data_IF_035303983057
#
_entry.id   IF_035303983057
#
_cell.length_a   1.000
_cell.length_b   1.000
_cell.length_c   1.000
_cell.angle_alpha   90.00
_cell.angle_beta   90.00
_cell.angle_gamma   90.00
#
_symmetry.space_group_name_H-M   'P 1'
#
loop_
_entity.id
_entity.type
_entity.pdbx_description
1 polymer ?
#
# COMPACT_ATOMS: atom_id res chain seq x y z
N UNK A 1 15.64 -99.51 63.05
CA UNK A 1 14.78 -99.39 62.25
C UNK A 1 14.70 -97.88 61.41
N UNK A 2 15.50 -96.63 62.32
CA UNK A 2 15.84 -95.30 61.80
C UNK A 2 16.69 -94.99 60.87
N UNK A 3 17.61 -95.97 60.29
CA UNK A 3 18.48 -95.89 59.11
C UNK A 3 17.91 -95.58 57.83
N UNK A 4 17.09 -96.69 57.70
CA UNK A 4 16.73 -96.86 56.03
C UNK A 4 15.34 -95.41 55.55
N UNK A 5 15.15 -94.93 56.86
CA UNK A 5 14.14 -93.95 56.46
C UNK A 5 14.60 -92.97 56.55
N UNK A 6 15.83 -92.61 57.38
CA UNK A 6 16.49 -91.28 56.90
C UNK A 6 17.25 -91.38 55.85
N UNK A 7 17.43 -92.21 55.02
CA UNK A 7 18.51 -92.57 53.83
C UNK A 7 17.50 -92.16 52.72
N UNK A 8 15.75 -92.24 52.85
CA UNK A 8 14.54 -92.40 51.76
C UNK A 8 14.31 -90.57 52.01
N UNK A 9 14.85 -89.52 53.04
CA UNK A 9 14.32 -88.83 53.02
C UNK A 9 15.46 -87.91 52.73
N UNK A 10 16.37 -88.00 52.24
CA UNK A 10 17.81 -87.76 51.66
C UNK A 10 18.26 -87.44 50.26
N UNK A 11 17.58 -88.45 49.68
CA UNK A 11 17.56 -88.88 48.32
C UNK A 11 15.96 -87.68 47.97
N UNK A 12 14.67 -87.65 48.73
CA UNK A 12 14.01 -87.37 48.40
C UNK A 12 14.30 -85.65 48.14
N UNK A 13 15.26 -85.18 49.32
CA UNK A 13 16.01 -83.90 49.49
C UNK A 13 16.62 -83.62 48.60
N UNK A 14 17.72 -84.70 47.61
CA UNK A 14 17.90 -84.48 46.68
C UNK A 14 17.19 -84.37 45.48
N UNK A 15 16.31 -85.22 45.03
CA UNK A 15 15.35 -85.07 43.80
C UNK A 15 14.93 -83.09 44.07
N UNK A 16 13.99 -82.77 45.28
CA UNK A 16 13.67 -81.91 45.74
C UNK A 16 14.76 -80.84 45.28
N UNK A 17 15.75 -80.57 45.26
CA UNK A 17 17.01 -79.78 45.10
C UNK A 17 17.27 -79.55 43.91
N UNK A 18 17.50 -80.68 42.65
CA UNK A 18 17.59 -81.57 41.24
C UNK A 18 16.60 -80.19 40.32
N UNK A 19 15.19 -81.07 41.08
CA UNK A 19 13.99 -79.96 40.27
C UNK A 19 13.52 -78.83 40.85
N UNK A 20 13.99 -78.14 41.73
CA UNK A 20 13.98 -76.77 42.24
C UNK A 20 15.06 -75.78 41.00
N UNK A 21 16.20 -76.07 41.17
CA UNK A 21 17.05 -76.47 39.95
C UNK A 21 16.65 -75.86 38.65
N UNK A 22 15.98 -77.21 38.00
CA UNK A 22 15.62 -77.22 36.54
C UNK A 22 14.46 -75.86 36.51
N UNK A 23 13.62 -75.73 37.34
CA UNK A 23 12.33 -74.95 37.37
C UNK A 23 13.01 -73.32 37.24
N UNK A 24 14.14 -72.87 38.05
CA UNK A 24 14.89 -72.13 38.44
C UNK A 24 15.61 -71.61 37.09
N UNK A 25 16.12 -72.51 36.52
CA UNK A 25 16.35 -72.42 34.97
C UNK A 25 15.51 -71.91 34.31
N UNK A 26 14.06 -72.66 34.34
CA UNK A 26 13.09 -72.72 33.20
C UNK A 26 12.78 -71.14 33.50
N UNK A 27 12.59 -70.56 34.66
CA UNK A 27 11.89 -68.88 34.75
C UNK A 27 13.34 -67.97 34.31
N UNK A 28 14.68 -68.51 34.89
CA UNK A 28 15.33 -67.66 33.96
C UNK A 28 15.20 -67.34 32.80
N UNK A 29 15.21 -68.81 32.22
CA UNK A 29 15.14 -68.45 30.37
C UNK A 29 13.93 -67.76 30.25
N UNK A 30 12.77 -68.18 30.69
CA UNK A 30 11.56 -67.27 30.32
C UNK A 30 11.64 -65.63 30.54
N UNK A 31 12.42 -65.12 31.50
CA UNK A 31 12.34 -64.18 31.85
C UNK A 31 13.24 -63.44 30.74
N UNK A 32 14.48 -63.64 30.54
CA UNK A 32 15.07 -63.70 29.07
C UNK A 32 14.28 -63.53 27.94
N UNK A 33 13.82 -64.59 27.94
CA UNK A 33 13.30 -64.67 26.35
C UNK A 33 12.07 -63.51 26.66
N UNK A 34 11.40 -63.47 27.48
CA UNK A 34 10.33 -61.89 27.33
C UNK A 34 11.27 -60.66 27.52
N UNK A 35 12.45 -60.36 28.35
CA UNK A 35 13.34 -59.44 28.21
C UNK A 35 13.78 -58.72 26.99
N UNK A 36 14.37 -60.13 26.21
CA UNK A 36 14.95 -59.80 25.09
C UNK A 36 13.48 -59.20 23.88
N UNK A 37 12.69 -59.89 23.77
CA UNK A 37 11.45 -59.29 22.97
C UNK A 37 11.12 -58.10 23.34
N UNK A 38 10.72 -57.72 24.63
CA UNK A 38 10.24 -56.64 25.27
C UNK A 38 11.63 -55.45 24.80
N UNK A 39 12.84 -55.95 24.42
CA UNK A 39 13.99 -54.90 23.83
C UNK A 39 13.76 -54.80 22.14
N UNK A 40 13.66 -55.79 21.57
CA UNK A 40 13.12 -55.35 20.65
C UNK A 40 12.19 -54.55 20.14
N UNK A 41 10.86 -54.80 20.99
CA UNK A 41 9.63 -53.82 20.67
C UNK A 41 9.80 -52.74 21.28
N UNK A 42 10.96 -52.28 22.51
CA UNK A 42 10.91 -50.80 22.67
C UNK A 42 11.82 -50.21 22.29
N UNK A 43 13.11 -51.08 21.69
CA UNK A 43 14.54 -50.36 20.90
C UNK A 43 14.93 -49.29 22.14
N UNK A 44 14.85 -49.86 23.22
CA UNK A 44 15.24 -48.50 24.40
C UNK A 44 15.72 -49.80 25.88
N UNK A 45 16.73 -49.24 26.51
CA UNK A 45 17.47 -49.81 27.52
C UNK A 45 16.22 -50.08 28.60
N UNK A 46 15.25 -51.41 29.04
CA UNK A 46 14.42 -51.54 29.76
C UNK A 46 14.81 -51.86 31.40
N UNK A 47 14.12 -51.68 32.68
CA UNK A 47 14.97 -52.33 33.54
C UNK A 47 13.55 -52.80 33.71
N UNK A 48 13.94 -54.12 33.92
CA UNK A 48 12.50 -55.32 34.22
C UNK A 48 13.13 -55.70 35.74
N UNK A 49 12.28 -56.10 36.91
CA UNK A 49 11.92 -56.52 37.83
C UNK A 49 12.96 -58.39 37.98
N UNK A 50 14.12 -58.32 38.34
CA UNK A 50 14.49 -59.87 38.79
C UNK A 50 12.97 -61.18 38.97
N UNK A 51 12.98 -62.43 38.59
CA UNK A 51 12.12 -63.28 38.45
C UNK A 51 12.69 -64.50 39.44
N UNK A 52 13.11 -64.18 40.51
CA UNK A 52 13.61 -65.59 41.30
C UNK A 52 13.00 -66.54 42.23
N UNK A 53 11.87 -65.70 42.77
CA UNK A 53 10.89 -66.35 44.24
C UNK A 53 9.39 -65.94 43.41
N UNK A 54 7.97 -66.48 43.96
CA UNK A 54 6.93 -66.54 43.43
C UNK A 54 6.57 -65.43 43.84
N UNK A 55 7.03 -64.43 45.13
CA UNK A 55 6.58 -62.92 45.00
C UNK A 55 6.79 -62.29 43.98
N UNK A 56 7.77 -62.68 43.19
CA UNK A 56 8.55 -61.60 42.14
C UNK A 56 7.34 -61.58 40.87
N UNK A 57 6.28 -62.37 40.94
CA UNK A 57 5.56 -63.13 39.77
C UNK A 57 4.71 -61.66 39.40
N UNK A 58 3.87 -61.04 40.53
CA UNK A 58 3.13 -59.85 40.36
C UNK A 58 4.15 -58.82 39.82
N UNK A 59 5.14 -58.44 40.51
CA UNK A 59 5.97 -57.18 40.03
C UNK A 59 6.24 -57.54 38.64
N UNK A 60 6.69 -58.54 38.23
CA UNK A 60 7.28 -58.56 37.15
C UNK A 60 6.37 -58.45 36.15
N UNK A 61 5.30 -59.05 36.15
CA UNK A 61 3.95 -59.11 35.15
C UNK A 61 3.51 -57.26 35.19
N UNK A 62 3.07 -56.73 36.38
CA UNK A 62 2.71 -55.67 36.27
C UNK A 62 3.93 -54.38 35.46
N UNK A 63 5.34 -54.86 35.82
CA UNK A 63 6.44 -54.09 34.53
C UNK A 63 6.39 -54.32 33.62
N UNK A 64 6.36 -55.30 33.19
CA UNK A 64 6.36 -55.79 31.50
C UNK A 64 4.47 -54.93 31.20
N UNK A 65 3.73 -55.01 31.64
CA UNK A 65 2.43 -54.24 31.44
C UNK A 65 2.63 -53.02 31.26
N UNK A 66 2.84 -52.31 31.91
CA UNK A 66 3.50 -50.62 32.32
C UNK A 66 4.54 -50.87 31.02
N UNK A 67 5.27 -51.33 30.79
CA UNK A 67 6.37 -50.82 29.23
C UNK A 67 5.32 -51.35 28.34
N UNK A 68 4.60 -52.05 28.21
CA UNK A 68 4.10 -52.36 26.67
C UNK A 68 3.30 -51.62 26.37
N UNK A 69 1.76 -51.31 27.88
CA UNK A 69 0.95 -49.97 27.76
C UNK A 69 2.00 -48.63 27.23
N UNK A 70 2.69 -48.25 27.67
CA UNK A 70 3.66 -47.17 27.44
C UNK A 70 4.02 -47.48 25.82
N UNK A 71 4.69 -48.16 25.77
CA UNK A 71 5.15 -48.06 24.28
C UNK A 71 4.24 -48.19 22.66
N UNK A 72 2.76 -49.26 23.35
CA UNK A 72 2.04 -49.30 22.45
C UNK A 72 1.26 -47.44 22.45
N UNK A 73 0.93 -46.72 23.31
CA UNK A 73 0.62 -45.54 23.15
C UNK A 73 1.41 -44.41 22.44
N UNK A 74 2.93 -44.98 22.22
CA UNK A 74 3.75 -44.04 21.74
C UNK A 74 3.71 -44.34 20.65
N UNK A 75 4.01 -45.42 19.93
CA UNK A 75 3.46 -45.74 18.57
C UNK A 75 2.16 -45.43 17.76
N UNK A 76 0.96 -45.69 18.55
CA UNK A 76 -0.22 -45.23 18.45
C UNK A 76 -0.51 -43.41 18.31
N UNK A 77 0.49 -43.00 18.80
CA UNK A 77 0.87 -41.32 19.00
C UNK A 77 1.39 -41.17 17.45
N UNK A 78 2.27 -41.87 17.31
CA UNK A 78 3.29 -41.73 15.86
C UNK A 78 2.44 -42.23 14.90
N UNK A 79 2.12 -43.22 14.98
CA UNK A 79 1.01 -43.57 13.81
C UNK A 79 0.16 -42.96 13.28
N UNK A 80 -0.74 -41.98 14.23
CA UNK A 80 -1.60 -40.60 14.26
C UNK A 80 -1.12 -39.67 13.44
N UNK A 81 0.18 -39.17 14.13
CA UNK A 81 0.74 -38.08 13.58
C UNK A 81 0.76 -38.22 12.18
N UNK A 82 1.44 -39.40 11.30
CA UNK A 82 1.46 -39.60 10.11
C UNK A 82 0.45 -39.51 9.23
N UNK A 83 -0.27 -40.13 10.08
CA UNK A 83 -1.64 -40.22 8.82
C UNK A 83 -2.78 -38.89 9.23
N UNK A 84 -2.46 -38.25 9.98
CA UNK A 84 -3.56 -37.11 10.74
C UNK A 84 -3.84 -36.51 9.35
N UNK A 85 -3.01 -36.05 8.21
CA UNK A 85 -3.29 -35.15 7.00
C UNK A 85 -4.12 -35.99 6.05
N UNK A 86 -4.28 -37.34 6.28
CA UNK A 86 -4.98 -38.34 5.42
C UNK A 86 -6.21 -38.00 6.05
N UNK A 87 -7.05 -37.53 7.31
CA UNK A 87 -8.20 -37.90 7.76
C UNK A 87 -8.12 -39.27 8.76
N UNK A 88 -7.12 -39.73 8.73
CA UNK A 88 -7.55 -41.61 9.30
C UNK A 88 -7.02 -40.68 10.86
N UNK A 89 -7.15 -42.03 12.00
CA UNK A 89 -6.92 -42.35 12.94
C UNK A 89 -7.23 -43.96 13.34
N UNK A 90 -6.37 -44.43 14.46
CA UNK A 90 -5.98 -45.43 15.05
C UNK A 90 -6.48 -45.10 16.87
N UNK A 91 -7.23 -46.06 17.11
CA UNK A 91 -6.94 -45.78 18.69
C UNK A 91 -6.17 -46.83 19.54
N UNK A 92 -6.00 -48.17 18.97
CA UNK A 92 -4.84 -48.99 19.89
C UNK A 92 -3.88 -49.55 18.82
N UNK A 93 -2.34 -49.28 19.50
CA UNK A 93 -1.61 -50.56 18.57
C UNK A 93 -1.65 -51.72 18.56
N UNK A 94 -2.46 -52.41 17.62
CA UNK A 94 -2.88 -53.80 17.94
C UNK A 94 -2.72 -54.26 16.03
N UNK A 95 -2.72 -55.48 15.86
CA UNK A 95 -2.51 -56.09 14.52
C UNK A 95 -3.66 -55.77 13.80
N UNK A 96 -4.88 -55.84 14.01
CA UNK A 96 -6.24 -55.75 13.59
C UNK A 96 -6.51 -54.01 12.97
N UNK A 97 -6.57 -53.12 13.69
CA UNK A 97 -6.15 -51.56 13.62
C UNK A 97 -5.15 -51.17 12.47
N UNK A 98 -4.01 -52.17 12.61
CA UNK A 98 -2.72 -51.64 11.41
C UNK A 98 -2.89 -52.10 9.96
N UNK A 99 -3.95 -53.58 10.18
CA UNK A 99 -3.76 -53.84 8.94
C UNK A 99 -5.05 -53.08 7.89
N UNK A 100 -6.04 -52.92 9.07
CA UNK A 100 -7.19 -52.18 8.85
C UNK A 100 -6.25 -50.59 8.13
N UNK A 101 -5.52 -49.82 8.82
CA UNK A 101 -4.60 -48.67 8.22
C UNK A 101 -4.17 -49.32 6.81
N UNK A 102 -3.66 -49.97 7.12
CA UNK A 102 -2.67 -50.19 5.79
C UNK A 102 -3.81 -50.84 4.71
N UNK A 103 -5.37 -51.07 4.85
CA UNK A 103 -6.18 -51.31 3.57
C UNK A 103 -6.28 -50.03 3.25
N UNK A 104 -6.96 -48.95 4.51
CA UNK A 104 -7.21 -48.01 3.80
C UNK A 104 -5.95 -46.73 2.79
N UNK A 105 -5.04 -47.24 3.40
CA UNK A 105 -4.02 -46.16 2.83
C UNK A 105 -3.35 -47.05 1.31
N UNK A 106 -3.50 -48.04 0.36
CA UNK A 106 -3.62 -49.09 -0.21
C UNK A 106 -4.70 -48.58 -1.31
N UNK A 107 -5.87 -48.39 -0.51
CA UNK A 107 -7.32 -47.95 -1.93
C UNK A 107 -6.48 -46.38 -2.05
N UNK A 108 -6.54 -45.35 -0.70
CA UNK A 108 -5.80 -44.51 -1.36
C UNK A 108 -4.88 -44.53 -2.51
N UNK A 109 -3.84 -45.02 -2.52
CA UNK A 109 -2.93 -44.82 -3.29
C UNK A 109 -3.47 -45.41 -4.60
N UNK A 110 -4.40 -46.21 -5.03
CA UNK A 110 -5.19 -46.28 -6.02
C UNK A 110 -5.57 -45.13 -7.12
N UNK A 111 -5.71 -44.21 -6.26
CA UNK A 111 -6.35 -42.75 -6.65
C UNK A 111 -5.17 -41.66 -7.61
N UNK A 112 -3.82 -42.43 -7.03
CA UNK A 112 -2.61 -41.56 -7.02
C UNK A 112 -2.83 -40.96 -8.64
N UNK A 113 -2.55 -41.79 -9.26
CA UNK A 113 -2.47 -42.09 -10.82
C UNK A 113 -3.69 -41.23 -11.38
N UNK A 114 -4.74 -41.15 -11.17
CA UNK A 114 -6.22 -40.26 -11.66
C UNK A 114 -5.66 -39.07 -11.48
N UNK A 115 -5.54 -38.74 -10.13
CA UNK A 115 -5.32 -37.54 -9.69
C UNK A 115 -3.83 -36.43 -10.78
N UNK A 116 -3.06 -37.41 -11.13
CA UNK A 116 -1.98 -37.03 -11.51
C UNK A 116 -2.15 -36.58 -12.68
N UNK A 117 -3.18 -37.54 -13.15
CA UNK A 117 -3.31 -37.00 -15.32
C UNK A 117 -4.51 -35.86 -15.26
N UNK A 118 -5.32 -35.62 -14.20
CA UNK A 118 -6.26 -34.78 -13.86
C UNK A 118 -5.80 -32.99 -13.95
N UNK A 119 -4.42 -32.92 -13.14
CA UNK A 119 -3.67 -31.99 -12.53
C UNK A 119 -2.84 -31.87 -14.06
N UNK A 120 -2.64 -32.73 -14.44
CA UNK A 120 -1.37 -32.52 -16.28
C UNK A 120 -2.39 -31.75 -17.15
N UNK A 121 -3.42 -32.14 -17.25
CA UNK A 121 -4.66 -31.78 -17.77
C UNK A 121 -4.71 -30.51 -17.77
N UNK A 122 -5.60 -30.11 -16.36
CA UNK A 122 -5.33 -28.95 -16.06
C UNK A 122 -4.58 -27.91 -16.16
N UNK A 123 -2.91 -28.35 -15.85
CA UNK A 123 -2.32 -27.67 -16.32
C UNK A 123 -1.80 -27.07 -17.91
N UNK A 124 -2.26 -27.97 -18.54
CA UNK A 124 -2.51 -27.94 -19.85
C UNK A 124 -3.39 -27.04 -20.36
N UNK A 125 -4.82 -27.09 -20.33
CA UNK A 125 -5.27 -25.86 -20.05
C UNK A 125 -5.14 -24.90 -19.75
N UNK A 126 -5.03 -24.49 -18.81
CA UNK A 126 -4.05 -23.50 -18.06
C UNK A 126 -3.39 -22.21 -19.01
N UNK A 127 -2.32 -23.31 -19.83
CA UNK A 127 -1.47 -22.77 -20.42
C UNK A 127 -2.00 -22.33 -21.58
N UNK A 128 -2.63 -23.41 -22.19
CA UNK A 128 -3.31 -22.82 -23.99
C UNK A 128 -4.60 -21.47 -23.56
N UNK A 129 -4.95 -21.65 -22.34
CA UNK A 129 -5.85 -20.38 -22.04
C UNK A 129 -5.08 -19.07 -22.35
N UNK A 130 -3.64 -19.07 -21.21
CA UNK A 130 -2.79 -18.20 -21.40
C UNK A 130 -2.04 -17.74 -22.67
N UNK A 131 -1.52 -18.58 -23.58
CA UNK A 131 -1.16 -18.34 -24.83
C UNK A 131 -2.13 -17.62 -25.52
N UNK A 132 -3.30 -18.14 -25.49
CA UNK A 132 -4.87 -17.42 -26.17
C UNK A 132 -4.82 -16.00 -26.12
N UNK A 133 -5.00 -15.66 -24.97
CA UNK A 133 -4.80 -14.43 -24.21
C UNK A 133 -3.82 -13.56 -24.35
N UNK A 134 -2.66 -13.86 -24.35
CA UNK A 134 -1.19 -13.33 -24.55
C UNK A 134 -1.01 -13.56 -26.53
N UNK A 135 -1.68 -14.01 -27.14
CA UNK A 135 -2.03 -13.45 -28.75
C UNK A 135 -3.11 -12.16 -28.84
N UNK A 136 -3.85 -12.40 -28.44
CA UNK A 136 -5.27 -11.14 -28.68
C UNK A 136 -4.33 -10.00 -27.86
N UNK A 137 -3.79 -10.42 -26.74
CA UNK A 137 -3.03 -8.76 -26.63
C UNK A 137 -1.51 -8.53 -27.33
N UNK A 138 -0.93 -9.39 -27.92
CA UNK A 138 0.03 -9.56 -28.86
C UNK A 138 -0.30 -8.59 -30.09
N UNK A 139 -1.29 -8.12 -30.99
CA UNK A 139 -1.44 -7.24 -31.66
C UNK A 139 -1.10 -5.78 -31.21
N UNK A 140 0.25 -6.37 -31.56
CA UNK A 140 1.16 -5.11 -31.41
C UNK A 140 1.00 -4.09 -32.51
N UNK A 141 -0.17 -4.55 -33.78
CA UNK A 141 -0.36 -3.39 -34.55
C UNK A 141 -1.88 -2.82 -33.99
N UNK A 142 -2.84 -3.32 -33.57
CA UNK A 142 -3.55 -2.79 -33.17
C UNK A 142 -3.98 -1.56 -32.19
N UNK A 143 -2.84 -2.22 -30.95
CA UNK A 143 -2.71 -1.01 -29.97
C UNK A 143 -2.18 0.41 -30.18
N UNK A 144 -1.17 0.39 -31.17
CA UNK A 144 -0.76 1.65 -32.10
C UNK A 144 -1.69 2.40 -33.11
N UNK A 145 -2.45 1.61 -33.44
CA UNK A 145 -4.17 1.87 -34.28
C UNK A 145 -4.74 2.59 -33.25
N UNK A 146 -5.41 1.33 -32.04
CA UNK A 146 -6.26 2.64 -31.57
C UNK A 146 -6.04 3.94 -31.26
N UNK A 147 -4.38 4.01 -30.75
CA UNK A 147 -4.12 4.90 -30.08
C UNK A 147 -4.08 5.97 -31.02
N UNK A 148 -3.68 6.11 -32.09
CA UNK A 148 -3.31 7.01 -32.88
C UNK A 148 -4.70 7.07 -33.56
N UNK A 149 -5.74 6.42 -33.77
CA UNK A 149 -7.19 6.95 -34.17
C UNK A 149 -7.69 7.83 -32.90
N UNK A 150 -7.47 7.81 -31.58
CA UNK A 150 -7.60 8.18 -30.38
C UNK A 150 -6.97 9.88 -30.53
N UNK A 151 -5.49 10.05 -30.67
CA UNK A 151 -5.05 11.20 -30.80
C UNK A 151 -5.44 12.06 -32.38
N UNK A 152 -5.87 11.32 -33.40
CA UNK A 152 -6.89 12.39 -34.37
C UNK A 152 -7.69 12.91 -34.03
N UNK A 153 -8.79 11.74 -33.65
CA UNK A 153 -9.81 12.49 -32.57
C UNK A 153 -9.87 13.77 -31.72
N UNK A 154 -8.70 13.30 -30.82
CA UNK A 154 -8.50 14.94 -29.91
C UNK A 154 -8.22 15.82 -30.48
N UNK A 155 -6.94 15.47 -31.32
CA UNK A 155 -6.50 16.97 -32.29
C UNK A 155 -7.54 17.78 -33.03
N UNK A 156 -8.91 16.82 -33.43
CA UNK A 156 -9.44 17.27 -34.30
C UNK A 156 -10.77 17.74 -33.94
N UNK A 157 -10.95 17.27 -32.09
CA UNK A 157 -11.74 18.20 -31.29
C UNK A 157 -10.97 19.23 -30.74
N UNK A 158 -9.68 19.52 -30.71
CA UNK A 158 -9.22 20.54 -30.13
C UNK A 158 -8.83 21.71 -31.14
N UNK A 159 -8.70 21.28 -32.65
CA UNK A 159 -8.97 22.00 -33.51
C UNK A 159 -10.27 22.71 -33.96
N UNK A 160 -11.53 22.17 -33.43
CA UNK A 160 -12.57 22.39 -33.97
C UNK A 160 -13.25 22.97 -32.48
N UNK A 161 -13.22 23.23 -31.40
CA UNK A 161 -13.44 23.78 -29.76
C UNK A 161 -12.73 24.87 -29.93
N UNK A 162 -11.52 25.04 -30.55
CA UNK A 162 -10.69 26.34 -29.96
C UNK A 162 -9.87 26.88 -31.09
N UNK A 163 -10.15 28.36 -31.68
CA UNK A 163 -9.75 29.06 -32.14
C UNK A 163 -8.58 30.16 -31.57
N UNK A 164 -7.52 29.39 -31.84
CA UNK A 164 -6.52 30.14 -30.94
C UNK A 164 -6.47 31.40 -31.54
N UNK A 165 -6.38 32.16 -32.99
CA UNK A 165 -6.25 32.91 -33.43
C UNK A 165 -7.34 34.01 -32.84
N UNK A 166 -8.28 33.97 -32.85
CA UNK A 166 -9.34 34.61 -32.07
C UNK A 166 -9.20 34.70 -30.57
N UNK A 167 -8.99 33.58 -30.06
CA UNK A 167 -7.81 34.04 -28.87
C UNK A 167 -6.93 35.29 -28.29
N UNK A 168 -6.15 35.26 -29.53
CA UNK A 168 -4.77 35.70 -29.34
C UNK A 168 -5.42 37.38 -30.03
N UNK A 169 -6.17 37.41 -31.23
CA UNK A 169 -7.20 38.40 -31.20
C UNK A 169 -7.68 39.21 -30.20
N UNK A 170 -8.51 38.10 -29.57
CA UNK A 170 -9.22 39.25 -28.45
C UNK A 170 -8.50 39.41 -27.21
N UNK A 171 -7.47 38.96 -27.12
CA UNK A 171 -6.75 39.70 -25.79
C UNK A 171 -5.93 40.70 -26.38
N UNK A 172 -5.38 41.01 -27.50
CA UNK A 172 -5.06 41.75 -27.84
C UNK A 172 -5.57 43.12 -28.02
N UNK A 173 -6.88 43.31 -28.50
CA UNK A 173 -7.92 44.31 -28.73
C UNK A 173 -7.95 44.81 -26.92
N UNK A 174 -8.30 44.09 -26.04
CA UNK A 174 -8.26 44.26 -25.21
C UNK A 174 -7.04 45.04 -24.42
N UNK A 175 -6.49 44.25 -24.32
CA UNK A 175 -4.42 45.46 -23.99
C UNK A 175 -4.86 46.50 -24.87
N UNK A 176 -4.54 46.80 -26.13
CA UNK A 176 -4.81 48.13 -26.71
C UNK A 176 -6.11 48.63 -26.26
N UNK A 177 -7.00 48.61 -26.10
CA UNK A 177 -8.26 49.92 -25.63
C UNK A 177 -7.29 49.76 -24.47
N UNK A 178 -7.47 49.25 -23.68
CA UNK A 178 -6.33 49.15 -22.15
C UNK A 178 -4.90 50.60 -21.73
N UNK A 179 -4.41 50.01 -22.56
CA UNK A 179 -3.13 50.91 -23.15
C UNK A 179 -3.19 52.06 -23.55
N UNK A 180 -4.51 52.24 -24.48
CA UNK A 180 -4.59 53.61 -24.80
C UNK A 180 -5.25 54.65 -23.77
N UNK A 181 -6.12 54.22 -22.50
CA UNK A 181 -6.15 54.37 -21.72
C UNK A 181 -5.59 55.14 -20.66
N UNK A 182 -4.58 54.02 -20.25
CA UNK A 182 -3.25 54.55 -19.70
C UNK A 182 -2.08 55.50 -20.04
N UNK A 183 -2.10 55.90 -21.92
CA UNK A 183 -1.74 56.94 -22.34
C UNK A 183 -2.30 57.89 -21.99
N UNK A 184 -3.88 58.01 -22.22
CA UNK A 184 -4.72 59.48 -22.05
C UNK A 184 -4.82 59.66 -21.20
N UNK A 185 -4.54 59.28 -19.45
CA UNK A 185 -4.58 59.28 -18.49
C UNK A 185 -3.48 60.33 -17.57
N UNK A 186 -2.61 59.94 -18.69
CA UNK A 186 -1.05 60.20 -18.63
C UNK A 186 -0.48 59.31 -17.54
N UNK A 187 -0.55 57.86 -17.32
CA UNK A 187 -0.11 57.22 -16.27
C UNK A 187 1.19 56.31 -16.80
N UNK A 188 1.06 56.02 -18.36
CA UNK A 188 2.28 55.27 -18.93
C UNK A 188 2.89 56.38 -19.87
N UNK A 189 4.29 56.82 -20.00
CA UNK A 189 4.10 57.29 -21.46
C UNK A 189 5.26 56.85 -22.40
N UNK A 190 5.35 54.78 -21.83
CA UNK A 190 5.27 54.25 -22.80
C UNK A 190 4.11 53.28 -23.70
N UNK A 191 4.74 52.51 -24.83
CA UNK A 191 3.05 51.87 -25.45
C UNK A 191 4.27 50.76 -25.57
N UNK A 192 3.34 49.97 -25.41
CA UNK A 192 3.33 48.30 -25.56
C UNK A 192 3.12 47.36 -26.92
N UNK A 193 3.72 47.41 -28.04
CA UNK A 193 3.37 46.36 -29.10
C UNK A 193 3.32 45.07 -29.29
N UNK A 194 2.26 44.06 -29.66
CA UNK A 194 2.08 42.93 -29.17
C UNK A 194 2.64 42.48 -30.77
N UNK A 195 3.20 41.47 -31.04
CA UNK A 195 3.27 40.59 -32.21
C UNK A 195 1.95 40.01 -33.13
N UNK A 196 2.51 40.11 -34.20
CA UNK A 196 1.69 39.87 -35.19
C UNK A 196 0.21 39.02 -34.75
N UNK A 197 1.00 37.70 -34.82
CA UNK A 197 -0.04 36.22 -34.68
C UNK A 197 0.35 35.65 -33.64
N UNK A 198 0.71 36.38 -32.48
CA UNK A 198 1.29 36.26 -30.94
C UNK A 198 0.92 37.22 -29.61
N UNK A 199 0.67 36.88 -28.95
CA UNK A 199 0.88 37.66 -27.37
C UNK A 199 2.62 38.03 -26.93
N UNK A 200 3.41 37.99 -27.80
CA UNK A 200 4.98 37.84 -27.02
C UNK A 200 4.94 39.62 -27.79
N UNK A 201 5.49 40.02 -26.35
CA UNK A 201 5.91 41.77 -26.76
C UNK A 201 6.79 41.88 -27.81
N UNK A 202 6.50 42.49 -29.11
CA UNK A 202 7.49 43.12 -30.22
C UNK A 202 7.94 44.11 -29.85
N UNK A 203 7.70 45.12 -29.30
CA UNK A 203 8.34 46.33 -29.12
C UNK A 203 7.61 46.59 -27.96
N UNK A 204 8.63 47.69 -27.36
CA UNK A 204 8.14 49.08 -26.66
C UNK A 204 8.87 50.31 -26.19
N UNK A 205 8.04 51.14 -27.26
CA UNK A 205 8.06 53.26 -27.13
C UNK A 205 7.73 53.81 -26.45
N UNK A 206 9.00 54.47 -26.03
CA UNK A 206 8.92 56.03 -25.42
C UNK A 206 9.17 57.18 -25.94
N UNK A 207 8.00 58.31 -26.25
CA UNK A 207 8.13 59.45 -27.90
C UNK A 207 9.21 58.79 -28.56
N UNK A 208 8.60 58.03 -29.29
CA UNK A 208 8.72 57.72 -30.74
C UNK A 208 9.85 56.87 -30.79
N UNK A 209 10.59 56.41 -29.15
CA UNK A 209 11.98 55.88 -30.05
C UNK A 209 11.44 54.23 -28.74
N UNK A 210 11.83 53.23 -29.66
CA UNK A 210 12.55 51.90 -29.16
C UNK A 210 13.20 52.01 -27.71
N UNK A 211 12.55 51.46 -26.26
CA UNK A 211 13.45 50.78 -25.32
C UNK A 211 13.21 49.24 -25.35
N UNK A 212 14.44 49.32 -24.15
CA UNK A 212 14.56 47.95 -23.94
C UNK A 212 13.47 47.68 -22.89
N UNK A 213 12.97 48.39 -22.01
CA UNK A 213 13.01 48.28 -20.55
C UNK A 213 12.06 49.45 -19.77
N UNK A 214 10.35 49.16 -20.21
CA UNK A 214 9.57 50.68 -19.08
C UNK A 214 10.08 50.71 -18.02
N UNK A 215 9.99 51.88 -16.91
CA UNK A 215 10.48 52.16 -15.37
C UNK A 215 9.41 51.16 -14.74
N UNK A 216 9.84 51.29 -14.06
CA UNK A 216 9.03 50.13 -12.62
C UNK A 216 7.83 50.05 -12.52
N UNK A 217 7.59 51.24 -12.49
CA UNK A 217 5.55 51.66 -12.16
C UNK A 217 5.09 51.50 -13.11
N UNK A 218 5.73 51.60 -14.69
CA UNK A 218 5.23 51.31 -16.12
C UNK A 218 5.03 50.09 -15.92
N UNK A 219 5.49 49.16 -15.84
CA UNK A 219 5.85 47.41 -15.43
C UNK A 219 4.83 47.09 -14.79
N UNK A 220 4.40 48.00 -13.63
CA UNK A 220 3.25 47.71 -12.78
C UNK A 220 2.33 47.95 -13.41
N UNK A 221 2.10 49.31 -14.14
CA UNK A 221 0.73 49.11 -14.97
C UNK A 221 0.43 48.40 -16.39
N UNK A 222 0.98 48.00 -16.73
CA UNK A 222 1.29 47.08 -17.77
C UNK A 222 0.71 45.62 -17.37
N UNK A 223 1.51 45.26 -16.23
CA UNK A 223 0.98 43.80 -16.08
C UNK A 223 -0.86 43.76 -15.58
N UNK A 224 -0.71 45.04 -14.44
CA UNK A 224 -2.14 44.98 -14.79
C UNK A 224 -2.64 45.30 -15.80
N UNK A 225 -2.84 46.00 -16.91
CA UNK A 225 -3.22 45.59 -18.38
C UNK A 225 -3.25 44.17 -19.18
N UNK A 226 -2.03 43.29 -19.05
CA UNK A 226 -2.36 42.34 -19.12
C UNK A 226 -3.46 41.08 -18.22
N UNK A 227 -3.36 41.33 -17.14
CA UNK A 227 -3.78 40.84 -16.21
C UNK A 227 -5.36 41.15 -16.43
N UNK A 228 -5.79 42.50 -16.75
CA UNK A 228 -6.98 42.15 -16.66
C UNK A 228 -7.35 41.94 -18.03
N UNK A 229 -6.63 42.00 -19.32
CA UNK A 229 -7.53 41.37 -20.25
C UNK A 229 -7.40 39.94 -20.26
N UNK A 230 -6.70 39.24 -19.77
CA UNK A 230 -6.77 37.79 -19.23
C UNK A 230 -8.11 37.44 -18.55
N UNK A 231 -8.44 38.02 -17.81
CA UNK A 231 -9.70 38.23 -16.31
C UNK A 231 -10.78 38.48 -17.27
N UNK A 232 -10.71 39.16 -18.29
CA UNK A 232 -11.91 39.69 -18.98
C UNK A 232 -11.65 37.98 -20.21
N UNK A 233 -10.80 38.24 -20.65
CA UNK A 233 -11.42 36.82 -21.41
C UNK A 233 -11.39 35.34 -21.31
N UNK A 234 -11.16 34.90 -20.13
CA UNK A 234 -11.02 33.73 -19.48
C UNK A 234 -12.41 33.89 -18.14
N UNK A 235 -12.90 35.04 -18.17
CA UNK A 235 -13.87 35.23 -16.45
C UNK A 235 -13.04 34.81 -15.52
N UNK A 236 -11.80 35.57 -14.87
CA UNK A 236 -10.80 35.14 -13.86
C UNK A 236 -11.12 36.08 -13.14
N UNK A 237 -10.83 35.98 -12.15
CA UNK A 237 -10.87 37.39 -11.02
C UNK A 237 -8.86 37.33 -10.92
N UNK A 238 -8.95 38.82 -10.93
CA UNK A 238 -7.52 38.97 -10.38
C UNK A 238 -6.87 39.16 -9.57
N UNK A 239 -5.96 38.56 -9.35
CA UNK A 239 -4.38 38.26 -7.49
C UNK A 239 -3.57 38.82 -7.87
N UNK A 240 -3.25 39.68 -7.27
CA UNK A 240 -2.00 40.93 -7.34
C UNK A 240 -1.47 40.53 -5.95
N UNK A 241 0.02 39.97 -5.69
CA UNK A 241 0.59 39.89 -4.68
C UNK A 241 1.88 41.38 -4.98
N UNK A 242 1.55 42.12 -3.54
CA UNK A 242 2.76 42.97 -3.27
C UNK A 242 2.39 43.99 -4.30
N UNK A 243 1.54 44.50 -4.56
CA UNK A 243 0.91 45.20 -5.20
C UNK A 243 1.65 46.69 -5.37
N UNK A 244 1.78 47.25 -4.35
CA UNK A 244 2.91 48.45 -4.07
C UNK A 244 4.00 48.53 -4.46
N UNK A 245 4.25 47.22 -4.67
CA UNK A 245 6.49 46.84 -5.06
C UNK A 245 6.29 48.00 -6.02
N UNK A 246 7.39 48.86 -6.48
CA UNK A 246 8.19 49.80 -7.15
C UNK A 246 6.78 51.19 -7.74
N UNK A 247 5.66 51.29 -6.76
CA UNK A 247 4.94 52.46 -6.71
C UNK A 247 4.96 53.22 -5.95
N UNK A 248 5.30 54.67 -5.92
CA UNK A 248 5.04 55.64 -5.05
C UNK A 248 3.56 56.15 -4.47
N UNK A 249 3.66 56.53 -3.60
CA UNK A 249 2.17 56.90 -2.63
C UNK A 249 1.27 57.97 -3.63
N UNK A 250 1.52 58.54 -5.00
CA UNK A 250 1.20 59.30 -5.93
C UNK A 250 0.57 57.62 -7.02
N UNK A 251 1.33 57.20 -7.71
CA UNK A 251 1.28 56.82 -8.56
C UNK A 251 0.18 55.07 -7.71
N UNK A 252 0.59 54.95 -6.56
CA UNK A 252 -0.26 53.86 -6.04
C UNK A 252 -1.76 54.07 -5.92
N UNK A 253 -2.15 55.16 -5.20
CA UNK A 253 -3.53 55.86 -5.85
C UNK A 253 -4.08 55.69 -6.87
N UNK A 254 -3.19 56.03 -7.72
CA UNK A 254 -3.64 55.76 -9.10
C UNK A 254 -3.77 54.78 -9.85
N UNK A 255 -3.46 53.82 -9.55
CA UNK A 255 -3.32 52.54 -9.91
C UNK A 255 -4.64 51.62 -9.03
N UNK A 256 -4.88 51.81 -7.69
CA UNK A 256 -6.18 51.65 -7.11
C UNK A 256 -7.19 52.11 -7.88
N UNK A 257 -7.45 53.67 -8.54
CA UNK A 257 -8.25 54.29 -9.02
C UNK A 257 -8.35 53.70 -10.30
N UNK A 258 -7.52 53.03 -11.12
CA UNK A 258 -7.93 52.83 -12.32
C UNK A 258 -8.04 50.78 -12.25
N UNK A 259 -7.77 50.47 -11.13
CA UNK A 259 -8.14 49.19 -10.59
C UNK A 259 -9.93 49.31 -10.22
N UNK A 260 -9.98 49.88 -9.46
CA UNK A 260 -12.07 50.56 -9.08
C UNK A 260 -12.79 50.51 -10.91
N UNK A 261 -11.89 51.45 -11.74
CA UNK A 261 -12.83 51.50 -12.77
C UNK A 261 -12.73 50.57 -13.61
N UNK A 262 -11.70 49.82 -13.67
CA UNK A 262 -11.38 48.23 -14.32
C UNK A 262 -12.64 47.52 -13.53
N UNK A 263 -12.65 47.19 -12.33
CA UNK A 263 -13.78 46.45 -11.97
C UNK A 263 -14.84 46.54 -12.03
N UNK A 264 -15.81 48.01 -12.38
CA UNK A 264 -16.79 47.95 -12.76
C UNK A 264 -17.02 48.17 -14.01
N UNK A 265 -15.84 48.78 -15.09
CA UNK A 265 -16.31 49.28 -16.20
C UNK A 265 -16.11 47.15 -16.97
N UNK A 266 -15.26 46.36 -16.49
CA UNK A 266 -14.73 45.46 -17.62
C UNK A 266 -15.42 43.99 -16.45
N UNK A 267 -16.13 44.31 -15.38
CA UNK A 267 -16.73 42.86 -13.96
C UNK A 267 -15.93 42.37 -13.79
N UNK A 268 -14.61 42.55 -13.26
CA UNK A 268 -13.71 41.36 -13.18
C UNK A 268 -12.88 41.88 -10.90
N UNK A 269 -13.34 40.86 -10.77
CA UNK A 269 -13.19 41.04 -9.60
C UNK A 269 -11.43 41.21 -9.18
N UNK A 270 -11.15 42.19 -8.18
CA UNK A 270 -9.66 42.26 -7.70
C UNK A 270 -9.06 41.89 -6.52
N UNK A 271 -8.14 41.54 -6.32
CA UNK A 271 -7.69 40.87 -4.86
C UNK A 271 -5.85 41.32 -4.68
N UNK A 272 -6.17 42.10 -4.13
CA UNK A 272 -4.62 42.69 -4.24
C UNK A 272 -3.96 42.51 -2.38
N UNK A 273 -3.11 42.00 -2.35
CA UNK A 273 -1.94 42.02 -1.58
C UNK A 273 -1.36 43.11 -1.01
N UNK A 274 -1.13 44.44 0.01
CA UNK A 274 0.21 45.27 0.03
C UNK A 274 0.47 45.10 1.53
N UNK A 275 1.86 45.34 1.60
CA UNK A 275 2.62 45.85 2.58
C UNK A 275 1.94 46.74 3.54
N UNK A 276 2.03 46.92 4.80
CA UNK A 276 1.45 48.07 5.46
C UNK A 276 2.82 49.05 5.17
N UNK A 277 2.44 49.89 4.98
CA UNK A 277 3.57 51.51 4.46
C UNK A 277 2.79 52.90 4.93
N UNK A 278 3.39 53.98 4.54
CA UNK A 278 3.57 54.61 4.59
C UNK A 278 2.45 55.53 3.73
N UNK A 279 2.95 54.69 2.46
CA UNK A 279 2.21 55.27 0.67
C UNK A 279 1.05 54.78 0.73
N UNK A 280 0.17 53.75 1.90
CA UNK A 280 -1.23 53.43 1.95
C UNK A 280 -1.62 53.68 3.50
N UNK A 281 -1.71 55.28 3.61
CA UNK A 281 -2.77 55.12 4.47
C UNK A 281 -3.96 54.88 4.95
N UNK A 282 -4.59 54.00 5.86
CA UNK A 282 -5.51 54.11 5.75
C UNK A 282 -6.56 54.59 6.28
N UNK A 283 -5.78 55.86 7.26
CA UNK A 283 -6.58 57.23 7.84
C UNK A 283 -6.26 58.29 6.36
N UNK A 284 -5.78 58.09 6.01
CA UNK A 284 -5.81 59.08 4.56
C UNK A 284 -6.40 58.87 3.10
N UNK A 285 -6.04 58.96 1.91
CA UNK A 285 -6.50 58.76 0.43
C UNK A 285 -7.39 57.16 0.89
N UNK A 286 -6.64 56.31 1.50
CA UNK A 286 -7.72 55.23 1.35
C UNK A 286 -9.21 54.86 1.67
N UNK A 287 -9.10 56.37 2.71
CA UNK A 287 -10.74 56.54 3.10
C UNK A 287 -11.48 57.11 1.47
N UNK A 288 -10.63 57.64 0.88
CA UNK A 288 -11.64 58.31 -0.31
C UNK A 288 -12.67 56.82 -1.23
N UNK A 289 -12.41 55.21 -1.08
CA UNK A 289 -12.47 54.32 -1.85
C UNK A 289 -13.19 53.10 -0.70
N UNK A 290 -13.65 53.32 0.49
CA UNK A 290 -14.30 52.78 1.26
C UNK A 290 -15.53 51.92 1.24
N UNK A 291 -16.38 52.78 -0.09
CA UNK A 291 -17.31 52.62 -0.56
C UNK A 291 -16.91 50.49 -1.40
N UNK A 292 -15.76 51.18 -1.92
CA UNK A 292 -14.99 50.04 -3.13
C UNK A 292 -14.61 49.01 -2.54
N UNK A 293 -13.82 49.68 -1.75
CA UNK A 293 -12.61 48.64 -1.32
C UNK A 293 -13.42 47.64 -0.04
N UNK A 294 -12.95 46.14 -0.05
CA UNK A 294 -12.65 45.30 1.59
C UNK A 294 -11.40 45.44 1.79
N UNK A 295 -11.18 45.71 3.06
CA UNK A 295 -9.74 45.33 3.86
C UNK A 295 -9.85 44.67 4.87
N UNK A 296 -9.01 43.94 4.48
CA UNK A 296 -8.68 43.07 5.46
C UNK A 296 -6.71 42.68 5.86
N UNK A 297 -6.81 43.01 7.26
CA UNK A 297 -5.75 42.96 7.61
C UNK A 297 -5.05 41.28 8.30
N UNK A 298 -3.71 41.30 7.98
CA UNK A 298 -3.38 39.72 8.34
C UNK A 298 -1.91 39.84 9.63
N UNK A 299 -2.75 39.56 10.65
CA UNK A 299 -1.89 39.52 11.61
C UNK A 299 -1.20 38.14 12.02
N UNK A 300 0.35 38.28 12.17
CA UNK A 300 0.83 36.83 12.61
C UNK A 300 1.29 36.94 13.76
N UNK A 301 0.93 35.89 15.21
CA UNK A 301 1.59 35.72 16.47
C UNK A 301 2.60 35.03 17.07
N UNK A 302 3.15 34.82 15.69
CA UNK A 302 4.38 33.96 16.03
C UNK A 302 4.17 32.65 15.67
N UNK A 303 2.55 31.70 15.47
CA UNK A 303 2.50 30.82 15.89
C UNK A 303 1.33 30.55 15.03
N UNK A 304 -0.21 31.55 14.38
CA UNK A 304 -1.06 31.33 13.42
C UNK A 304 -1.12 32.82 12.81
N UNK A 305 -1.50 32.57 11.31
CA UNK A 305 -2.17 34.15 10.50
C UNK A 305 -3.33 34.05 11.41
N UNK A 306 -3.65 35.54 11.66
CA UNK A 306 -5.15 35.76 11.90
C UNK A 306 -5.97 36.71 10.67
N UNK A 307 -6.45 36.46 10.34
CA UNK A 307 -7.21 38.07 9.28
C UNK A 307 -8.41 38.34 9.65
N UNK A 308 -8.59 39.75 9.85
CA UNK A 308 -9.63 40.45 10.43
C UNK A 308 -9.65 41.89 9.61
N UNK A 309 -11.53 42.04 8.89
CA UNK A 309 -11.79 43.22 8.60
C UNK A 309 -11.17 44.18 9.15
N UNK A 310 -11.07 45.30 8.31
CA UNK A 310 -10.76 46.68 8.80
C UNK A 310 -11.61 47.59 8.81
N UNK A 311 -12.42 48.14 9.67
CA UNK A 311 -13.22 49.50 9.70
C UNK A 311 -12.72 50.84 9.04
N UNK A 312 -12.99 51.08 8.20
CA UNK A 312 -12.53 52.06 7.48
C UNK A 312 -13.69 53.47 7.99
N UNK A 313 -14.34 53.10 8.14
CA UNK A 313 -15.49 54.16 8.77
C UNK A 313 -15.39 54.62 10.36
N UNK A 314 -14.41 54.24 11.10
CA UNK A 314 -13.91 55.01 12.57
C UNK A 314 -13.41 56.30 12.21
#
# INVERSE_FOLDING_TARGET
EFTPRLTDLSSYGTTLMEREKEERERISNLAKDIYNRLLLFAREEITVPALEYEGDVEPFTLAVRQILSRKKSDYTGDVNDKVKSLGIQTEEFNTHEMDSLLCQLAEMEKGIPQYSSTWTDLTRQKRNEWENNDAEYADLAYVPAVVEGLNRTLDTILINAFDEQEVIQGIKEIIAEINDKLIEEGLVNSCIEMGEDSLQLSRTTYKDREITHPCGAERSFFSLAALTALAIYFRLPVIIDEAANNLDKKRLRDFISLIKEFAVSYDVQYILSIKETDDFPLDGWVQEFVDDLQIYRVDYDGHKKHIQPVELYA
#
